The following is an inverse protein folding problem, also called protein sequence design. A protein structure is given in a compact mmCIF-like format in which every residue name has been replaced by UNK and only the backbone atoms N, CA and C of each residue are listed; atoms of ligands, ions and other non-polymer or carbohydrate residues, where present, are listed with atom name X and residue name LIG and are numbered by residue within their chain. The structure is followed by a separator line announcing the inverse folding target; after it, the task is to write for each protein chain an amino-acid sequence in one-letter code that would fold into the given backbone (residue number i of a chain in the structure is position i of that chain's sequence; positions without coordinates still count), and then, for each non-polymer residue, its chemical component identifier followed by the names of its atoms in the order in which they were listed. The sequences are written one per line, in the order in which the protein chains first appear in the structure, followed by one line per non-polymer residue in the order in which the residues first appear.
data_IF_342606304162
#
_entry.id   IF_342606304162
#
_cell.length_a   1.000
_cell.length_b   1.000
_cell.length_c   1.000
_cell.angle_alpha   90.00
_cell.angle_beta   90.00
_cell.angle_gamma   90.00
#
_symmetry.space_group_name_H-M   'P 1'
#
loop_
_entity.id
_entity.type
_entity.pdbx_description
1 polymer ?
#
# COMPACT_ATOMS: atom_id res chain seq x y z
N UNK A 1 24.31 55.35 -33.65
CA UNK A 1 24.42 54.23 -33.75
C UNK A 1 24.29 53.07 -32.35
N UNK A 2 23.46 52.80 -32.34
CA UNK A 2 22.81 51.79 -32.09
C UNK A 2 23.58 50.49 -31.05
N UNK A 3 23.09 50.84 -30.09
CA UNK A 3 23.06 49.92 -28.76
C UNK A 3 21.99 49.99 -28.24
N UNK A 4 21.43 48.91 -28.59
CA UNK A 4 19.77 48.21 -28.25
C UNK A 4 19.22 47.25 -28.97
N UNK A 5 19.90 45.96 -28.92
CA UNK A 5 19.30 44.74 -29.32
C UNK A 5 19.81 43.24 -28.40
N UNK A 6 21.04 43.48 -27.52
CA UNK A 6 21.34 42.18 -26.98
C UNK A 6 20.52 41.43 -26.33
N UNK A 7 19.90 42.23 -24.74
CA UNK A 7 19.15 42.07 -23.93
C UNK A 7 17.89 40.99 -24.16
N UNK A 8 17.43 41.28 -25.40
CA UNK A 8 16.13 40.74 -25.51
C UNK A 8 16.37 38.68 -25.75
N UNK A 9 17.29 38.32 -26.28
CA UNK A 9 17.77 37.37 -26.88
C UNK A 9 17.77 36.59 -25.66
N UNK A 10 19.05 36.79 -24.38
CA UNK A 10 18.99 36.08 -22.66
C UNK A 10 17.98 35.94 -22.41
N UNK A 11 16.92 37.20 -22.25
CA UNK A 11 15.62 36.78 -21.24
C UNK A 11 14.83 35.60 -22.23
N UNK A 12 14.62 35.40 -23.57
CA UNK A 12 13.98 34.36 -24.14
C UNK A 12 14.11 33.13 -24.15
N UNK A 13 15.54 32.79 -24.08
CA UNK A 13 16.03 31.30 -23.78
C UNK A 13 15.58 31.25 -22.52
N UNK A 14 16.01 31.85 -21.19
CA UNK A 14 15.86 31.82 -19.67
C UNK A 14 14.42 31.33 -19.42
N UNK A 15 12.87 32.01 -19.96
CA UNK A 15 12.02 31.51 -20.33
C UNK A 15 11.43 30.46 -21.02
N UNK A 16 12.37 30.05 -22.01
CA UNK A 16 11.88 28.46 -22.25
C UNK A 16 12.74 27.31 -21.60
N UNK A 17 13.64 27.30 -20.73
CA UNK A 17 14.39 26.58 -19.87
C UNK A 17 13.27 26.90 -18.41
N UNK A 18 12.69 27.61 -17.98
CA UNK A 18 11.89 27.64 -16.96
C UNK A 18 10.76 27.20 -17.60
N UNK A 19 9.86 27.31 -18.72
CA UNK A 19 9.06 26.86 -18.93
C UNK A 19 9.00 25.43 -19.37
N UNK A 20 10.26 25.04 -19.91
CA UNK A 20 10.58 22.98 -20.13
C UNK A 20 10.88 22.73 -18.78
N UNK A 21 11.46 22.97 -17.70
CA UNK A 21 12.07 22.64 -16.52
C UNK A 21 10.14 22.49 -15.68
N UNK A 22 9.33 23.62 -15.46
CA UNK A 22 8.10 23.53 -15.15
C UNK A 22 7.31 22.29 -15.90
N UNK A 23 7.54 22.44 -17.57
CA UNK A 23 6.69 21.34 -17.65
C UNK A 23 7.34 19.70 -17.30
N UNK A 24 8.47 19.68 -17.07
CA UNK A 24 9.06 18.69 -17.02
C UNK A 24 8.32 18.01 -15.26
N UNK A 25 8.75 19.25 -14.62
CA UNK A 25 8.34 19.29 -12.93
C UNK A 25 6.48 18.66 -12.90
N UNK A 26 5.56 19.65 -13.63
CA UNK A 26 4.77 19.10 -14.07
C UNK A 26 4.15 18.17 -14.08
N UNK A 27 4.65 17.17 -15.52
CA UNK A 27 4.44 15.92 -16.07
C UNK A 27 5.23 14.68 -15.01
N UNK A 28 5.78 14.93 -14.45
CA UNK A 28 6.67 14.04 -13.42
C UNK A 28 5.82 13.97 -12.42
N UNK A 29 5.04 15.09 -12.18
CA UNK A 29 3.84 15.33 -10.94
C UNK A 29 3.05 14.24 -11.49
N UNK A 30 2.55 14.62 -12.38
CA UNK A 30 1.37 13.81 -13.13
C UNK A 30 1.34 12.66 -13.19
N UNK A 31 2.51 12.00 -13.66
CA UNK A 31 2.74 10.32 -13.79
C UNK A 31 2.93 9.61 -12.38
N UNK A 32 3.07 10.37 -10.96
CA UNK A 32 3.46 9.61 -9.63
C UNK A 32 1.76 8.92 -10.09
N UNK A 33 1.85 7.53 -9.44
CA UNK A 33 0.60 6.78 -9.23
C UNK A 33 -0.02 7.50 -7.91
N UNK A 34 -1.07 7.61 -7.74
CA UNK A 34 -2.21 8.42 -6.72
C UNK A 34 -1.92 7.24 -5.64
N UNK A 35 -2.15 7.35 -4.59
CA UNK A 35 -1.88 6.77 -3.19
C UNK A 35 -3.39 5.82 -2.96
N UNK A 36 -2.93 4.41 -2.71
CA UNK A 36 -4.30 3.46 -2.97
C UNK A 36 -5.42 4.42 -1.67
N UNK A 37 -6.30 4.70 -2.22
CA UNK A 37 -8.00 5.32 -1.17
C UNK A 37 -8.70 4.14 -1.41
N UNK A 38 -9.49 4.74 -0.71
CA UNK A 38 -10.81 3.87 -0.61
C UNK A 38 -11.10 3.17 -1.95
N UNK A 39 -11.20 1.76 -2.08
CA UNK A 39 -12.15 1.44 -3.13
C UNK A 39 -13.22 1.96 -3.25
N UNK A 40 -13.83 2.30 -4.29
CA UNK A 40 -15.11 2.82 -5.16
C UNK A 40 -15.72 1.60 -5.41
N UNK A 41 -16.45 0.63 -4.63
CA UNK A 41 -17.05 -0.53 -5.09
C UNK A 41 -18.09 -0.53 -6.04
N UNK A 42 -17.38 -1.96 -6.38
CA UNK A 42 -18.30 -2.58 -7.33
C UNK A 42 -18.46 -4.04 -6.72
N UNK A 43 -19.53 -4.38 -6.69
CA UNK A 43 -19.68 -5.61 -5.90
C UNK A 43 -19.21 -6.81 -6.69
N UNK A 44 -17.80 -7.55 -7.11
CA UNK A 44 -17.90 -8.60 -8.26
C UNK A 44 -18.18 -9.94 -7.33
N UNK A 45 -18.99 -10.48 -7.47
CA UNK A 45 -19.14 -11.82 -6.76
C UNK A 45 -18.18 -12.62 -6.49
N UNK A 46 -18.28 -13.00 -4.92
CA UNK A 46 -17.31 -14.07 -4.71
C UNK A 46 -16.51 -14.83 -5.42
N UNK A 47 -15.25 -14.55 -5.86
CA UNK A 47 -14.76 -15.34 -6.84
C UNK A 47 -14.21 -16.44 -5.87
N UNK A 48 -14.58 -17.96 -6.79
CA UNK A 48 -14.40 -19.08 -5.77
C UNK A 48 -12.64 -19.19 -5.60
N UNK A 49 -12.14 -18.68 -4.44
CA UNK A 49 -10.76 -19.00 -4.59
C UNK A 49 -10.73 -20.06 -3.82
N UNK A 50 -9.91 -21.10 -4.51
CA UNK A 50 -9.86 -22.41 -4.22
C UNK A 50 -9.09 -23.13 -2.34
N UNK A 51 -9.73 -23.46 -1.67
CA UNK A 51 -9.56 -23.34 -0.19
C UNK A 51 -7.92 -23.70 0.01
N UNK A 52 -7.26 -24.65 -0.85
CA UNK A 52 -6.12 -25.17 -1.21
C UNK A 52 -4.83 -23.96 -1.61
N UNK A 53 -5.78 -22.21 -1.76
CA UNK A 53 -4.64 -21.45 -2.57
C UNK A 53 -3.95 -21.14 -1.27
N UNK A 54 -2.39 -21.23 -1.53
CA UNK A 54 -1.29 -21.48 -0.52
C UNK A 54 -1.16 -19.71 0.44
N UNK A 55 -2.26 -18.65 -0.74
CA UNK A 55 -2.06 -17.29 0.13
C UNK A 55 -3.18 -17.79 1.23
N UNK A 56 -4.20 -18.18 1.04
CA UNK A 56 -5.08 -18.46 2.08
C UNK A 56 -4.89 -19.52 3.08
N UNK A 57 -3.83 -20.37 2.80
CA UNK A 57 -3.69 -21.57 4.12
C UNK A 57 -2.61 -20.25 5.17
N UNK A 58 -1.60 -19.83 4.90
CA UNK A 58 -0.84 -18.47 5.23
C UNK A 58 -1.73 -17.78 6.25
N UNK A 59 -3.14 -17.15 6.01
CA UNK A 59 -3.59 -16.32 6.84
C UNK A 59 -5.11 -17.97 6.71
N UNK A 60 -5.26 -19.31 7.26
CA UNK A 60 -6.41 -19.63 7.28
C UNK A 60 -6.98 -19.27 8.43
N UNK A 61 -8.62 -19.22 7.62
CA UNK A 61 -9.42 -18.28 8.18
C UNK A 61 -9.88 -19.50 9.78
N UNK A 62 -10.20 -18.95 11.00
CA UNK A 62 -10.65 -19.39 12.37
C UNK A 62 -12.27 -20.01 11.92
N UNK A 63 -12.70 -20.86 12.80
CA UNK A 63 -13.82 -21.34 13.08
C UNK A 63 -14.80 -20.06 14.00
N UNK A 64 -15.73 -19.73 13.04
CA UNK A 64 -16.34 -18.52 13.58
C UNK A 64 -16.96 -18.99 14.85
N UNK A 65 -17.16 -18.63 16.03
CA UNK A 65 -17.96 -18.85 17.36
C UNK A 65 -19.52 -18.74 17.06
N UNK A 66 -20.31 -19.50 17.21
CA UNK A 66 -21.45 -19.79 17.15
C UNK A 66 -22.23 -18.72 18.24
N UNK A 67 -21.91 -17.85 19.23
CA UNK A 67 -22.04 -16.50 19.79
C UNK A 67 -21.82 -15.33 18.99
N UNK A 68 -21.55 -15.32 17.51
CA UNK A 68 -21.64 -14.01 16.25
C UNK A 68 -23.01 -14.06 16.12
N UNK A 69 -23.55 -12.78 16.03
CA UNK A 69 -25.31 -12.55 15.27
C UNK A 69 -25.02 -12.56 13.29
N UNK A 70 -25.46 -12.74 12.80
CA UNK A 70 -25.39 -12.80 11.34
C UNK A 70 -25.98 -11.27 11.24
N UNK A 71 -26.77 -10.85 12.06
CA UNK A 71 -27.39 -9.21 12.11
C UNK A 71 -26.00 -8.48 12.93
N UNK A 72 -26.14 -7.28 11.81
CA UNK A 72 -25.11 -6.16 12.67
C UNK A 72 -23.34 -6.15 12.27
N UNK A 73 -22.83 -6.11 13.01
CA UNK A 73 -21.07 -5.71 12.61
C UNK A 73 -20.03 -6.37 12.89
N UNK A 74 -20.80 -7.25 14.33
CA UNK A 74 -19.46 -7.98 14.78
C UNK A 74 -19.58 -9.64 13.73
N UNK A 75 -18.74 -10.47 14.15
CA UNK A 75 -18.37 -11.22 13.56
C UNK A 75 -17.29 -11.26 12.58
N UNK A 76 -16.93 -12.14 11.52
CA UNK A 76 -15.68 -12.64 10.57
C UNK A 76 -16.12 -12.07 9.00
N UNK A 77 -15.15 -10.73 8.88
CA UNK A 77 -14.98 -10.26 8.06
C UNK A 77 -13.64 -10.25 7.09
N UNK A 78 -13.88 -10.96 5.52
CA UNK A 78 -12.99 -11.51 4.88
C UNK A 78 -12.92 -10.67 3.49
N UNK A 79 -11.47 -10.31 3.52
CA UNK A 79 -10.81 -9.54 2.28
C UNK A 79 -11.42 -10.57 1.04
N UNK A 80 -11.73 -9.50 -0.23
CA UNK A 80 -12.42 -9.48 -1.14
C UNK A 80 -11.27 -9.67 -2.63
N UNK A 81 -11.67 -10.00 -3.69
CA UNK A 81 -10.44 -9.49 -4.86
C UNK A 81 -11.56 -8.34 -5.00
N UNK A 82 -10.04 -7.46 -5.76
CA UNK A 82 -10.04 -5.58 -5.75
C UNK A 82 -9.67 -5.43 -4.85
N UNK A 83 -9.01 -6.14 -3.64
CA UNK A 83 -8.08 -5.47 -2.54
C UNK A 83 -6.67 -5.55 -3.13
N UNK A 84 -6.12 -4.56 -2.88
CA UNK A 84 -4.91 -4.31 -3.23
C UNK A 84 -3.87 -4.29 -2.05
N UNK A 85 -2.65 -4.28 -2.73
CA UNK A 85 -1.34 -3.68 -1.07
C UNK A 85 -0.18 -2.91 -1.72
N UNK A 86 0.56 -2.68 -1.76
CA UNK A 86 2.02 -1.63 -1.71
C UNK A 86 2.76 -1.37 -1.32
N UNK A 87 3.67 -1.07 -1.96
CA UNK A 87 4.74 -0.41 -1.45
C UNK A 87 5.71 1.14 -2.17
N UNK A 88 5.67 1.86 -1.54
CA UNK A 88 6.04 3.64 -2.42
C UNK A 88 7.78 3.41 -1.88
N UNK A 89 8.56 3.87 -2.21
CA UNK A 89 9.77 3.79 -2.25
C UNK A 89 10.47 5.29 -2.95
N UNK A 90 11.31 5.98 -2.13
CA UNK A 90 12.15 7.73 -2.66
C UNK A 90 13.59 6.80 -3.23
N UNK A 91 12.83 7.07 -4.33
CA UNK A 91 14.66 6.67 -5.28
C UNK A 91 15.49 8.08 -5.84
N UNK A 92 16.63 8.32 -5.71
CA UNK A 92 17.42 9.00 -6.34
C UNK A 92 18.24 8.41 -7.13
N UNK A 93 18.52 8.61 -8.18
CA UNK A 93 19.30 8.39 -9.26
C UNK A 93 20.06 9.28 -9.68
N UNK A 94 21.59 8.63 -10.26
CA UNK A 94 22.34 9.32 -10.00
C UNK A 94 22.29 10.64 -11.08
N UNK A 95 21.82 9.93 -12.21
CA UNK A 95 21.70 11.09 -13.68
C UNK A 95 20.25 11.78 -13.75
N UNK A 96 19.70 11.93 -12.51
CA UNK A 96 18.22 12.63 -12.31
C UNK A 96 18.09 13.45 -11.32
N UNK A 97 17.78 15.02 -11.21
CA UNK A 97 18.29 16.04 -10.50
C UNK A 97 17.10 16.01 -9.62
N UNK A 98 15.96 15.08 -9.95
CA UNK A 98 14.82 15.31 -8.56
C UNK A 98 14.42 13.54 -8.13
N UNK A 99 14.37 13.13 -7.06
CA UNK A 99 13.69 12.07 -6.33
C UNK A 99 12.35 11.53 -7.10
N UNK A 100 12.80 10.06 -7.43
CA UNK A 100 11.18 9.84 -8.16
C UNK A 100 10.80 8.83 -6.93
N UNK A 101 9.34 8.53 -7.21
CA UNK A 101 8.74 7.60 -6.05
C UNK A 101 8.67 6.31 -7.03
N UNK A 102 9.28 4.98 -6.51
CA UNK A 102 9.26 3.76 -6.58
C UNK A 102 7.57 3.33 -6.34
N UNK A 103 6.77 2.76 -7.25
CA UNK A 103 5.22 2.23 -6.49
C UNK A 103 5.16 1.18 -7.52
N UNK A 104 5.01 -0.32 -6.26
CA UNK A 104 4.84 -1.44 -6.66
C UNK A 104 3.56 -2.10 -5.83
N UNK A 105 2.03 -2.61 -6.67
CA UNK A 105 1.33 -2.75 -5.99
C UNK A 105 0.89 -4.38 -6.44
N UNK A 106 0.48 -5.31 -5.67
CA UNK A 106 -0.17 -6.46 -6.07
C UNK A 106 -1.87 -6.64 -5.74
N UNK A 107 -2.71 -7.72 -6.41
CA UNK A 107 -4.22 -7.86 -6.04
C UNK A 107 -4.35 -9.02 -5.52
N UNK A 108 -3.24 -9.90 -5.24
CA UNK A 108 -3.01 -11.00 -4.53
C UNK A 108 -2.64 -10.46 -2.89
N UNK A 109 -4.12 -10.44 -2.48
CA UNK A 109 -4.08 -10.09 -0.80
C UNK A 109 -5.48 -11.09 -0.48
N UNK A 110 -4.54 -11.86 0.69
CA UNK A 110 -5.87 -12.73 1.48
C UNK A 110 -6.70 -11.90 3.18
N UNK A 111 -7.17 -12.66 3.96
CA UNK A 111 -6.93 -12.49 4.76
C UNK A 111 -8.63 -12.46 5.48
N UNK A 112 -8.40 -11.96 6.87
CA UNK A 112 -9.72 -12.07 7.79
C UNK A 112 -9.20 -10.80 8.74
N UNK A 113 -10.40 -10.30 9.09
CA UNK A 113 -10.55 -10.03 10.74
C UNK A 113 -11.56 -10.05 11.52
N UNK A 114 -11.64 -10.33 12.83
CA UNK A 114 -12.83 -10.85 13.63
C UNK A 114 -12.99 -9.48 14.37
N UNK A 115 -14.56 -9.05 14.18
CA UNK A 115 -14.82 -8.17 14.84
C UNK A 115 -15.61 -8.29 16.25
N UNK A 116 -15.51 -7.72 17.24
CA UNK A 116 -16.30 -8.04 18.46
C UNK A 116 -16.82 -6.74 18.60
N UNK A 117 -17.55 -7.13 19.80
CA UNK A 117 -18.33 -6.01 20.40
C UNK A 117 -18.98 -6.25 21.88
N UNK A 118 -18.49 -5.18 23.04
CA UNK A 118 -19.11 -4.95 24.08
C UNK A 118 -19.66 -3.70 24.47
N UNK A 119 -20.50 -3.34 25.11
CA UNK A 119 -21.20 -2.39 25.48
C UNK A 119 -21.99 -1.21 24.57
N UNK A 120 -21.71 -1.79 23.22
CA UNK A 120 -22.13 -0.30 21.82
C UNK A 120 -20.34 -0.60 21.53
N UNK A 121 -19.30 -0.74 22.04
CA UNK A 121 -18.09 -0.13 20.95
C UNK A 121 -17.56 -1.65 20.34
N UNK A 122 -17.10 -1.63 19.78
CA UNK A 122 -16.45 -2.52 18.11
C UNK A 122 -15.29 -2.61 18.68
N UNK A 123 -14.83 -3.70 18.72
CA UNK A 123 -13.84 -4.04 19.25
C UNK A 123 -13.06 -5.32 18.26
N UNK A 124 -11.66 -5.05 17.79
CA UNK A 124 -11.13 -5.62 16.73
C UNK A 124 -10.54 -7.06 17.63
N UNK A 125 -11.20 -8.47 17.49
CA UNK A 125 -10.12 -9.05 18.36
C UNK A 125 -8.93 -10.11 17.93
N UNK A 126 -9.13 -10.35 16.59
CA UNK A 126 -7.75 -10.60 15.94
C UNK A 126 -7.71 -10.62 14.45
N UNK A 127 -7.20 -10.93 13.54
CA UNK A 127 -6.72 -10.94 12.54
C UNK A 127 -5.71 -11.28 11.85
N UNK A 128 -5.79 -11.64 10.08
CA UNK A 128 -4.43 -11.84 9.77
C UNK A 128 -4.48 -11.25 8.09
N UNK A 129 -4.11 -10.67 7.39
CA UNK A 129 -3.76 -10.14 6.28
C UNK A 129 -2.80 -10.42 5.37
N UNK A 130 -2.87 -11.11 4.35
CA UNK A 130 -1.49 -11.82 3.95
C UNK A 130 -1.16 -10.87 2.50
N UNK A 131 -0.29 -10.68 2.12
CA UNK A 131 0.34 -10.22 0.41
C UNK A 131 1.18 -11.44 -0.13
N UNK A 132 0.93 -11.56 -1.19
CA UNK A 132 1.87 -12.18 -1.96
C UNK A 132 2.52 -11.19 -2.87
N UNK A 133 3.59 -11.11 -2.41
CA UNK A 133 4.64 -10.06 -2.97
C UNK A 133 5.56 -10.60 -4.01
N UNK A 134 5.26 -11.80 -4.45
CA UNK A 134 5.97 -12.33 -5.59
C UNK A 134 5.21 -11.49 -7.09
N UNK A 135 4.37 -11.37 -6.92
CA UNK A 135 2.98 -10.65 -7.55
C UNK A 135 3.01 -9.00 -7.92
N UNK A 136 3.77 -8.42 -6.73
CA UNK A 136 4.39 -6.98 -7.09
C UNK A 136 4.67 -6.74 -8.55
N UNK A 137 3.84 -5.56 -9.39
CA UNK A 137 4.58 -5.35 -10.15
C UNK A 137 4.27 -3.39 -10.19
N UNK A 138 5.46 -2.33 -10.33
CA UNK A 138 5.42 -1.57 -10.54
C UNK A 138 4.56 -0.84 -11.79
N UNK A 139 4.15 0.21 -10.93
CA UNK A 139 3.05 0.80 -11.33
C UNK A 139 3.14 2.38 -11.93
N UNK A 140 4.21 3.05 -11.40
CA UNK A 140 5.10 4.05 -11.74
C UNK A 140 5.74 4.23 -13.20
N UNK A 141 6.06 5.04 -13.69
CA UNK A 141 6.08 5.72 -14.97
C UNK A 141 7.64 6.72 -14.45
N UNK A 142 9.07 6.27 -15.42
CA UNK A 142 10.16 6.97 -15.27
C UNK A 142 10.52 7.37 -16.74
N UNK A 143 10.27 8.41 -17.00
CA UNK A 143 11.08 8.93 -18.99
C UNK A 143 12.61 8.19 -18.78
N UNK A 144 12.61 7.10 -19.99
CA UNK A 144 13.97 6.77 -20.76
C UNK A 144 13.86 4.94 -19.38
N UNK A 145 12.99 4.83 -18.91
CA UNK A 145 13.34 3.35 -17.87
C UNK A 145 11.97 2.29 -17.98
N UNK A 146 12.74 1.37 -18.47
CA UNK A 146 11.65 0.31 -17.75
C UNK A 146 11.24 0.28 -16.13
N UNK A 147 10.21 0.13 -15.71
CA UNK A 147 10.57 0.24 -14.40
C UNK A 147 9.78 -1.22 -14.16
N UNK A 148 9.43 -1.88 -14.85
CA UNK A 148 9.27 -3.01 -14.53
C UNK A 148 10.38 -4.25 -14.12
N UNK A 149 11.37 -3.91 -14.63
CA UNK A 149 12.96 -4.43 -14.64
C UNK A 149 13.01 -4.56 -13.04
N UNK A 150 12.49 -2.93 -12.06
CA UNK A 150 12.84 -3.46 -10.71
C UNK A 150 11.90 -4.52 -10.05
N UNK A 151 10.83 -4.92 -10.68
CA UNK A 151 9.68 -5.71 -10.40
C UNK A 151 10.89 -7.47 -9.68
N UNK A 152 11.84 -7.82 -10.40
CA UNK A 152 12.81 -8.57 -10.18
C UNK A 152 13.47 -8.37 -9.19
N UNK A 153 14.26 -7.46 -8.69
CA UNK A 153 15.05 -6.80 -7.90
C UNK A 153 14.15 -6.88 -6.32
N UNK A 154 12.67 -5.80 -6.51
CA UNK A 154 11.90 -5.39 -5.13
C UNK A 154 11.90 -7.18 -4.80
N UNK A 155 11.58 -8.15 -5.51
CA UNK A 155 11.26 -9.69 -4.93
C UNK A 155 12.58 -10.19 -4.20
N UNK A 156 13.87 -9.85 -4.90
CA UNK A 156 14.97 -9.76 -4.60
C UNK A 156 15.67 -9.80 -2.93
N UNK A 157 15.14 -8.63 -2.82
CA UNK A 157 15.14 -7.84 -1.68
C UNK A 157 14.59 -8.17 -0.19
N UNK A 158 13.36 -8.66 -0.61
CA UNK A 158 11.96 -9.06 0.01
C UNK A 158 12.29 -10.92 0.04
N UNK A 159 13.19 -11.44 -0.67
CA UNK A 159 13.36 -12.55 -0.23
C UNK A 159 12.36 -13.48 -0.86
N UNK A 160 11.53 -12.85 -1.63
CA UNK A 160 10.32 -13.37 -2.19
C UNK A 160 10.12 -15.00 -2.64
N UNK A 161 11.50 -15.95 -2.87
CA UNK A 161 11.58 -16.83 -3.07
C UNK A 161 11.39 -18.18 -2.06
N UNK A 162 12.01 -17.58 -1.00
CA UNK A 162 12.12 -17.87 0.78
C UNK A 162 11.15 -17.81 1.29
N UNK A 163 10.73 -16.40 1.39
CA UNK A 163 9.80 -15.73 1.77
C UNK A 163 8.35 -14.74 1.13
N UNK A 164 7.74 -16.00 0.41
CA UNK A 164 6.79 -15.45 -0.40
C UNK A 164 5.78 -14.22 0.23
N UNK A 165 5.17 -14.29 1.05
CA UNK A 165 4.26 -13.30 1.62
C UNK A 165 4.73 -12.33 3.21
N UNK A 166 4.35 -11.43 3.06
CA UNK A 166 4.12 -10.34 4.20
C UNK A 166 2.83 -10.85 4.77
N UNK A 167 2.96 -10.90 6.10
CA UNK A 167 1.29 -10.97 7.31
C UNK A 167 1.67 -10.10 7.71
N UNK A 168 0.69 -9.12 8.01
CA UNK A 168 0.03 -8.46 9.27
C UNK A 168 -1.03 -8.72 10.20
N UNK A 169 -1.10 -9.38 11.35
CA UNK A 169 -0.92 -9.50 12.20
C UNK A 169 -2.14 -8.42 13.61
N UNK A 170 -3.74 -7.75 13.14
CA UNK A 170 -3.80 -6.72 14.26
C UNK A 170 -3.96 -7.54 16.16
N UNK A 171 -2.91 -6.48 17.04
CA UNK A 171 -3.89 -6.92 18.07
C UNK A 171 -5.16 -6.74 18.61
N UNK A 172 -5.87 -6.71 19.77
CA UNK A 172 -6.81 -7.05 20.08
C UNK A 172 -6.92 -5.39 20.57
N UNK A 173 -8.00 -4.35 20.18
CA UNK A 173 -8.25 -2.87 19.99
C UNK A 173 -9.62 -2.53 20.00
N UNK A 174 -9.89 -1.74 20.96
CA UNK A 174 -11.21 -1.01 20.81
C UNK A 174 -10.93 -0.08 19.24
N UNK A 175 -11.91 -0.45 18.42
CA UNK A 175 -12.49 0.27 17.21
C UNK A 175 -12.90 1.83 17.64
N UNK A 176 -12.68 2.74 17.15
CA UNK A 176 -14.05 3.92 17.77
C UNK A 176 -14.69 4.44 16.14
N UNK A 177 -15.32 3.22 15.85
CA UNK A 177 -15.94 3.62 14.67
C UNK A 177 -17.52 3.37 14.98
N UNK A 178 -18.53 4.41 14.24
CA UNK A 178 -19.76 3.36 14.23
C UNK A 178 -20.07 3.05 13.11
N UNK A 179 -20.63 2.27 13.66
CA UNK A 179 -21.64 1.19 13.33
C UNK A 179 -22.45 2.06 11.89
N UNK A 180 -23.45 2.80 12.41
CA UNK A 180 -24.26 3.21 11.52
C UNK A 180 -24.02 4.14 10.72
N UNK A 181 -22.66 5.08 10.48
CA UNK A 181 -22.16 5.82 10.26
C UNK A 181 -22.04 5.84 8.13
N UNK A 182 -22.40 6.12 7.33
CA UNK A 182 -21.54 6.12 6.02
C UNK A 182 -20.59 7.18 5.95
N UNK A 183 -19.75 8.18 6.22
CA UNK A 183 -19.16 8.60 6.45
C UNK A 183 -17.61 7.44 6.16
N UNK A 184 -16.46 9.01 5.97
CA UNK A 184 -15.38 7.84 6.00
C UNK A 184 -14.91 7.88 7.51
N UNK A 185 -14.54 7.46 8.15
CA UNK A 185 -13.86 7.29 9.49
C UNK A 185 -12.47 6.94 9.45
N UNK A 186 -11.81 7.57 10.30
CA UNK A 186 -10.59 7.25 10.62
C UNK A 186 -10.06 6.39 11.50
N UNK A 187 -9.17 5.31 11.73
CA UNK A 187 -9.12 4.31 12.85
C UNK A 187 -6.91 4.48 12.58
N UNK A 188 -6.81 3.66 13.49
CA UNK A 188 -5.42 3.16 14.30
C UNK A 188 -5.41 1.98 14.59
N UNK A 189 -4.83 1.20 13.53
CA UNK A 189 -4.31 -0.41 14.22
C UNK A 189 -3.35 -0.67 14.06
N UNK A 190 -3.25 -1.56 15.00
CA UNK A 190 -1.93 -1.77 15.90
C UNK A 190 -1.77 -3.11 15.37
N UNK A 191 -0.40 -3.84 15.52
CA UNK A 191 -0.12 -5.53 14.79
C UNK A 191 1.33 -5.79 14.50
N UNK A 192 1.61 -7.13 14.56
CA UNK A 192 2.98 -7.37 14.77
C UNK A 192 2.83 -7.29 12.67
N UNK A 193 3.90 -7.34 12.06
CA UNK A 193 4.12 -7.39 10.55
C UNK A 193 5.18 -8.34 10.39
N UNK A 194 4.86 -9.33 9.73
CA UNK A 194 6.11 -10.64 8.97
C UNK A 194 6.49 -9.49 7.54
N UNK A 195 8.39 -9.30 7.64
CA UNK A 195 8.25 -8.82 6.29
C UNK A 195 9.62 -9.75 5.89
N UNK A 196 10.10 -10.05 5.49
CA UNK A 196 11.06 -11.79 4.92
C UNK A 196 11.39 -12.37 6.49
N UNK A 197 10.57 -13.26 7.15
CA UNK A 197 10.80 -13.97 7.98
C UNK A 197 10.93 -13.06 9.28
N UNK A 198 10.96 -11.70 9.19
CA UNK A 198 11.49 -10.94 10.69
C UNK A 198 10.04 -10.23 11.15
N UNK A 199 9.81 -10.23 12.06
CA UNK A 199 8.73 -9.41 12.30
C UNK A 199 8.93 -8.70 13.28
N UNK A 200 8.16 -7.43 13.59
CA UNK A 200 8.05 -6.30 14.37
C UNK A 200 6.68 -5.32 14.06
N UNK A 201 6.63 -4.67 16.04
CA UNK A 201 5.82 -4.21 15.86
C UNK A 201 5.38 -2.98 14.56
N UNK A 202 4.23 -2.84 13.71
CA UNK A 202 3.39 -1.57 13.15
C UNK A 202 2.81 -1.08 13.82
N UNK A 203 1.98 0.05 13.26
CA UNK A 203 0.98 1.21 13.33
C UNK A 203 0.29 1.53 11.84
N UNK A 204 -0.96 1.10 11.62
CA UNK A 204 -1.57 1.73 10.48
C UNK A 204 -2.66 2.61 10.66
N UNK A 205 -2.32 3.62 9.98
CA UNK A 205 -3.59 4.73 10.06
C UNK A 205 -4.28 4.18 8.50
N UNK A 206 -5.53 4.23 8.81
CA UNK A 206 -6.94 3.76 8.02
C UNK A 206 -7.91 4.36 8.11
N UNK A 207 -7.95 4.76 6.49
CA UNK A 207 -9.63 5.42 6.25
C UNK A 207 -10.56 4.07 5.97
N UNK A 208 -11.89 3.91 6.55
CA UNK A 208 -12.74 3.21 6.76
C UNK A 208 -14.15 3.50 6.21
N UNK A 209 -14.64 2.68 5.68
CA UNK A 209 -15.91 3.03 5.15
C UNK A 209 -17.26 1.44 5.35
N UNK A 210 -18.03 1.96 6.04
CA UNK A 210 -18.76 0.69 6.33
C UNK A 210 -20.35 1.28 5.86
N UNK A 211 -20.40 0.28 4.50
CA UNK A 211 -21.78 -0.22 4.28
C UNK A 211 -22.38 -1.03 4.06
N UNK A 212 -23.41 -1.81 4.97
CA UNK A 212 -24.02 -2.51 5.15
C UNK A 212 -23.23 -3.98 5.62
N UNK A 213 -22.99 -5.14 4.66
CA UNK A 213 -22.05 -6.23 5.48
C UNK A 213 -20.77 -6.03 3.87
N UNK A 214 -20.10 -4.80 3.96
CA UNK A 214 -19.59 -4.68 3.14
C UNK A 214 -18.21 -3.62 3.91
N UNK A 215 -17.46 -3.67 4.38
CA UNK A 215 -16.04 -2.57 4.62
C UNK A 215 -15.27 -2.02 3.39
N UNK A 216 -14.75 -0.66 2.83
CA UNK A 216 -14.06 -0.46 2.12
C UNK A 216 -12.92 0.06 3.06
N UNK A 217 -11.71 -0.10 3.06
CA UNK A 217 -10.51 0.58 4.05
C UNK A 217 -9.38 1.00 3.13
N UNK A 218 -9.22 1.60 3.30
CA UNK A 218 -7.37 2.25 2.82
C UNK A 218 -6.50 2.68 3.94
N UNK A 219 -5.78 2.45 3.87
CA UNK A 219 -4.38 3.08 4.81
C UNK A 219 -2.94 2.95 4.11
N UNK A 220 -2.30 3.18 4.91
CA UNK A 220 -0.81 2.82 5.32
C UNK A 220 0.19 2.98 6.34
N UNK A 221 1.51 2.66 6.24
CA UNK A 221 2.71 2.70 7.67
C UNK A 221 3.43 3.14 6.68
N UNK A 222 4.91 3.94 7.89
CA UNK A 222 6.14 3.82 6.80
C UNK A 222 7.05 3.35 7.82
N UNK A 223 7.55 1.93 7.13
CA UNK A 223 8.70 1.39 8.34
C UNK A 223 10.19 1.54 7.72
N UNK A 224 10.92 1.55 8.52
CA UNK A 224 12.33 1.33 8.22
C UNK A 224 12.72 0.02 7.78
N UNK A 225 13.00 -0.58 6.44
CA UNK A 225 13.22 -1.59 5.92
C UNK A 225 14.91 -2.45 6.69
N UNK A 226 15.63 -1.70 6.99
CA UNK A 226 16.82 -2.48 7.72
C UNK A 226 16.03 -3.13 8.68
N UNK A 227 15.19 -3.08 9.51
CA UNK A 227 14.35 -3.46 10.69
C UNK A 227 13.91 -4.74 10.57
N UNK A 228 13.86 -5.02 9.22
CA UNK A 228 13.05 -6.40 8.62
C UNK A 228 14.59 -7.36 8.18
N UNK A 229 15.49 -6.90 7.67
CA UNK A 229 16.68 -6.76 7.30
C UNK A 229 16.53 -7.17 5.81
N UNK A 230 16.12 -6.13 5.28
CA UNK A 230 16.02 -5.74 3.87
C UNK A 230 17.09 -4.78 3.58
N UNK A 231 17.83 -4.81 2.57
CA UNK A 231 18.85 -4.24 2.56
C UNK A 231 18.59 -3.43 1.05
N UNK A 232 18.36 -2.11 1.07
CA UNK A 232 17.82 -1.53 -0.48
C UNK A 232 19.47 -0.37 -0.33
N UNK A 233 19.81 0.10 -1.90
CA UNK A 233 21.10 0.62 -2.11
C UNK A 233 20.84 1.71 -1.70
N UNK A 234 22.12 2.26 -1.24
CA UNK A 234 22.28 3.68 -0.04
C UNK A 234 23.25 4.70 -0.88
N UNK A 235 24.00 4.20 -1.68
CA UNK A 235 24.88 4.85 -2.45
C UNK A 235 24.49 5.37 -3.83
N UNK A 236 24.42 6.58 -4.15
CA UNK A 236 24.21 7.18 -5.72
C UNK A 236 25.43 7.39 -6.40
N UNK A 237 26.45 6.38 -6.06
CA UNK A 237 27.61 5.86 -6.78
C UNK A 237 27.34 5.09 -7.73
N UNK A 238 26.58 4.09 -7.42
CA UNK A 238 26.14 2.53 -8.41
C UNK A 238 25.31 2.82 -9.64
N UNK A 239 24.07 3.90 -8.93
CA UNK A 239 22.94 4.17 -10.66
C UNK A 239 21.39 4.63 -9.71
N UNK A 240 21.51 4.25 -8.57
CA UNK A 240 20.11 4.76 -7.55
C UNK A 240 20.23 4.47 -6.27
N UNK A 241 19.92 5.28 -5.07
CA UNK A 241 20.05 5.39 -4.29
C UNK A 241 18.21 4.92 -3.50
N UNK A 242 18.11 4.54 -2.49
CA UNK A 242 16.82 4.48 -1.87
C UNK A 242 16.80 4.75 -0.90
N UNK A 243 15.82 5.86 0.01
CA UNK A 243 15.45 6.19 1.25
C UNK A 243 15.02 4.68 1.99
N UNK A 244 15.56 4.58 3.48
CA UNK A 244 15.30 3.24 3.71
C UNK A 244 13.79 3.07 4.63
N UNK A 245 13.39 4.45 4.73
CA UNK A 245 11.99 4.61 4.96
C UNK A 245 10.78 4.59 4.06
N UNK A 246 10.10 2.92 3.93
CA UNK A 246 9.33 2.64 2.76
C UNK A 246 8.05 2.98 3.49
N UNK A 247 6.59 3.67 2.38
CA UNK A 247 5.50 3.47 2.66
C UNK A 247 4.96 2.47 2.36
N UNK A 248 4.15 1.74 3.02
CA UNK A 248 3.30 -0.09 2.57
C UNK A 248 2.22 0.63 2.13
N UNK A 249 1.26 0.65 1.70
CA UNK A 249 0.02 0.96 1.34
C UNK A 249 -1.03 -0.10 0.80
N UNK A 250 -2.13 -0.14 1.34
CA UNK A 250 -3.16 -0.50 1.26
C UNK A 250 -4.52 -0.44 0.55
N UNK A 251 -5.46 -1.19 -0.15
CA UNK A 251 -6.89 -0.59 -0.18
C UNK A 251 -7.54 -1.77 -0.34
N UNK A 252 -8.58 -2.30 0.83
CA UNK A 252 -8.78 -3.51 1.28
C UNK A 252 -10.05 -3.61 1.19
N UNK A 253 -11.22 -4.35 0.14
CA UNK A 253 -12.50 -4.26 0.60
C UNK A 253 -12.74 -6.30 1.30
N UNK A 254 -13.33 -5.76 2.39
CA UNK A 254 -13.82 -6.96 3.34
C UNK A 254 -15.36 -7.38 3.31
N UNK A 255 -15.96 -8.24 3.17
CA UNK A 255 -17.60 -8.48 3.50
C UNK A 255 -17.21 -9.84 5.11
N UNK A 256 -19.11 -9.50 5.49
CA UNK A 256 -19.01 -10.04 6.21
C UNK A 256 -19.39 -11.38 5.91
N UNK A 257 -18.78 -12.30 6.31
CA UNK A 257 -19.37 -13.67 6.09
C UNK A 257 -20.41 -14.47 7.35
#
# INVERSE_FOLDING_TARGET
MRFGLIWKGLAGLVLIGIMGAVGAITYLNHTRPAALGIASVTPRGSASTSPDDPLNLVCRRPPVPSNFSSAGVTGLWVIQPGSVAGYRAREQFAELTSPHEAVARTEKVSGWLLIGGSGGTLEIETGCVAVDVRALRSVDELPGFNTSDRDSIARDFLSAHSHPYVIFQPYPASLPLSATSRAIQHVTLAGDIDVSGTTRPEQFALDVRLTGKQVAAAGKTTVQVEDFGVEVPQEAGGFVRVDPHITLEVSLILLKT
#
